data_IF_492319406663
#
_entry.id   IF_492319406663
#
_cell.length_a   1.000
_cell.length_b   1.000
_cell.length_c   1.000
_cell.angle_alpha   90.00
_cell.angle_beta   90.00
_cell.angle_gamma   90.00
#
_symmetry.space_group_name_H-M   'P 1'
#
loop_
_entity.id
_entity.type
_entity.pdbx_description
1 polymer ?
#
# COMPACT_ATOMS: atom_id res chain seq x y z
N UNK A 1 -10.86 12.12 -10.82
CA UNK A 1 -9.81 13.25 -11.19
C UNK A 1 -8.04 12.62 -11.64
N UNK A 2 -7.59 13.10 -12.10
CA UNK A 2 -6.50 12.80 -12.73
C UNK A 2 -5.04 13.65 -12.23
N UNK A 3 -5.51 12.95 -10.36
CA UNK A 3 -4.44 13.30 -9.52
C UNK A 3 -3.31 12.15 -9.32
N UNK A 4 -1.95 12.98 -9.29
CA UNK A 4 -0.70 11.85 -9.37
C UNK A 4 -0.44 11.89 -7.64
N UNK A 5 -0.22 10.72 -6.98
CA UNK A 5 0.55 11.59 -5.69
C UNK A 5 1.19 10.29 -5.09
N UNK A 6 2.53 10.76 -4.34
CA UNK A 6 3.62 10.23 -4.33
C UNK A 6 3.93 9.95 -2.98
N UNK A 7 4.16 8.95 -1.89
CA UNK A 7 4.63 9.21 -0.60
C UNK A 7 6.25 9.00 -0.42
N UNK A 8 6.63 9.85 0.35
CA UNK A 8 8.16 9.15 0.76
C UNK A 8 8.33 8.25 1.65
N UNK A 9 9.44 8.09 1.53
CA UNK A 9 10.61 7.04 1.91
C UNK A 9 9.80 5.14 2.26
N UNK A 10 9.39 5.27 0.58
CA UNK A 10 8.53 3.91 0.14
C UNK A 10 7.53 3.99 1.09
N UNK A 11 6.63 4.80 1.30
CA UNK A 11 5.44 4.78 1.50
C UNK A 11 5.60 4.27 3.12
N UNK A 12 6.71 4.58 3.88
CA UNK A 12 7.07 4.21 5.68
C UNK A 12 6.50 2.22 5.26
N UNK A 13 5.86 2.06 6.80
CA UNK A 13 5.61 0.98 7.01
C UNK A 13 4.90 0.52 6.24
N UNK A 14 3.38 0.68 5.17
CA UNK A 14 2.50 0.36 4.46
C UNK A 14 2.90 -1.18 3.53
N UNK A 15 4.20 -1.27 2.83
CA UNK A 15 4.70 -2.47 1.89
C UNK A 15 4.38 -3.54 3.25
N UNK A 16 4.70 -3.52 4.28
CA UNK A 16 4.70 -4.52 5.30
C UNK A 16 3.54 -4.85 6.18
N UNK A 17 2.76 -3.62 6.28
CA UNK A 17 1.51 -3.96 6.96
C UNK A 17 0.52 -4.19 6.20
N UNK A 18 0.24 -3.77 4.79
CA UNK A 18 -1.20 -3.74 3.84
C UNK A 18 -1.90 -5.54 4.06
N UNK A 19 -0.98 -6.29 4.08
CA UNK A 19 -1.73 -7.65 4.08
C UNK A 19 -2.60 -7.63 5.72
N UNK A 20 -2.13 -7.59 6.75
CA UNK A 20 -2.52 -6.82 7.93
C UNK A 20 -3.56 -6.41 8.07
N UNK A 21 -3.55 -4.83 7.47
CA UNK A 21 -4.85 -3.95 6.92
C UNK A 21 -5.59 -4.94 6.26
N UNK A 22 -5.32 -5.58 4.83
CA UNK A 22 -6.74 -6.28 4.54
C UNK A 22 -7.60 -6.91 4.98
N UNK A 23 -6.36 -7.72 6.03
CA UNK A 23 -7.08 -9.49 6.76
C UNK A 23 -7.60 -8.35 7.26
N UNK A 24 -7.91 -7.23 8.24
CA UNK A 24 -9.01 -6.51 9.12
C UNK A 24 -9.55 -5.82 8.57
N UNK A 25 -9.68 -5.75 7.14
CA UNK A 25 -10.78 -5.08 6.37
C UNK A 25 -11.94 -6.37 5.94
N UNK A 26 -11.13 -7.51 5.92
CA UNK A 26 -12.18 -8.44 5.46
C UNK A 26 -12.84 -9.38 7.10
N UNK A 27 -12.27 -9.40 7.96
CA UNK A 27 -12.81 -9.67 8.75
C UNK A 27 -13.40 -8.86 9.80
N UNK A 28 -13.55 -7.51 9.97
CA UNK A 28 -14.54 -6.99 10.39
C UNK A 28 -14.10 -5.42 9.50
N UNK A 29 -15.58 -6.06 8.01
CA UNK A 29 -15.91 -4.94 7.33
C UNK A 29 -17.18 -3.73 8.41
N UNK A 30 -17.54 -4.21 9.55
CA UNK A 30 -18.46 -3.56 10.32
C UNK A 30 -17.40 -2.06 11.01
N UNK A 31 -16.48 -2.43 11.41
CA UNK A 31 -15.26 -1.06 11.36
C UNK A 31 -14.30 -0.50 9.92
N UNK A 32 -14.33 -1.24 9.26
CA UNK A 32 -12.87 -1.05 8.59
C UNK A 32 -13.66 -0.89 6.92
N UNK A 33 -14.76 -1.07 6.65
CA UNK A 33 -15.40 -1.11 5.61
C UNK A 33 -16.71 0.12 6.14
N UNK A 34 -16.76 0.54 6.55
CA UNK A 34 -18.29 1.55 6.68
C UNK A 34 -18.41 2.47 5.16
N UNK A 35 -17.36 3.28 5.32
CA UNK A 35 -17.31 4.19 4.60
C UNK A 35 -16.44 3.63 3.23
N UNK A 36 -16.24 2.90 2.91
CA UNK A 36 -15.30 2.32 1.76
C UNK A 36 -14.69 0.64 1.93
N UNK A 37 -16.18 0.35 0.61
CA UNK A 37 -16.26 -1.44 0.51
C UNK A 37 -15.09 -2.18 -0.22
N UNK A 38 -13.79 -1.20 -0.87
CA UNK A 38 -13.14 -1.76 -1.61
C UNK A 38 -11.68 -2.02 -0.95
N UNK A 39 -11.14 -3.21 -0.47
CA UNK A 39 -10.36 -3.79 -0.51
C UNK A 39 -9.05 -2.88 -0.30
N UNK A 40 -8.44 -2.69 0.67
CA UNK A 40 -7.13 -1.64 0.65
C UNK A 40 -5.96 -2.07 -0.51
N UNK A 41 -5.68 -3.71 -0.70
CA UNK A 41 -5.16 -3.89 -1.55
C UNK A 41 -5.67 -3.48 -3.32
N UNK A 42 -6.32 -3.60 -3.29
CA UNK A 42 -7.44 -2.72 -5.00
C UNK A 42 -6.64 -1.52 -4.88
N UNK A 43 -6.19 -0.78 -3.99
CA UNK A 43 -5.36 0.70 -4.25
C UNK A 43 -3.92 0.65 -4.42
N UNK A 44 -3.26 -0.51 -4.40
CA UNK A 44 -2.35 -0.78 -5.19
C UNK A 44 -2.03 -0.50 -6.74
N UNK A 45 -1.41 0.30 -6.93
CA UNK A 45 -1.29 0.83 -8.50
C UNK A 45 -1.94 2.29 -8.67
N UNK A 46 -3.07 2.74 -7.95
CA UNK A 46 -3.22 4.10 -7.72
C UNK A 46 -2.26 5.22 -7.23
N UNK A 47 -1.62 5.02 -6.49
CA UNK A 47 0.01 5.80 -5.93
C UNK A 47 0.90 5.11 -6.19
N UNK A 48 2.04 6.39 -6.02
CA UNK A 48 3.32 5.58 -6.12
C UNK A 48 4.04 6.46 -4.60
N UNK A 49 5.51 5.45 -4.76
CA UNK A 49 6.27 5.98 -3.48
C UNK A 49 7.27 6.35 -3.90
N UNK A 50 8.55 6.99 -3.23
CA UNK A 50 9.64 6.93 -3.82
C UNK A 50 10.15 5.12 -2.85
N UNK A 51 11.73 5.16 -3.32
CA UNK A 51 12.72 4.25 -3.32
C UNK A 51 13.75 4.39 -2.37
N UNK A 52 13.58 5.53 -1.46
CA UNK A 52 14.02 5.82 -0.35
C UNK A 52 14.26 5.36 1.30
N UNK A 53 14.62 3.58 1.58
CA UNK A 53 14.46 2.90 2.27
C UNK A 53 15.57 2.13 3.15
N UNK A 54 16.68 2.42 2.58
CA UNK A 54 17.85 2.11 3.34
C UNK A 54 17.96 1.10 3.39
N UNK A 55 17.36 -0.02 2.80
CA UNK A 55 17.80 -1.53 2.74
C UNK A 55 17.68 -2.44 1.46
N UNK A 56 18.16 -3.47 1.35
CA UNK A 56 17.83 -4.21 -0.11
C UNK A 56 16.74 -4.97 0.26
N UNK A 57 16.56 -5.08 1.05
CA UNK A 57 15.61 -6.10 1.88
C UNK A 57 14.26 -5.32 1.62
N UNK A 58 14.37 -4.39 1.97
CA UNK A 58 13.16 -3.57 2.25
C UNK A 58 12.93 -2.72 1.16
N UNK A 59 13.96 -2.65 0.21
CA UNK A 59 13.74 -2.28 -1.50
C UNK A 59 12.83 -3.73 -2.01
N UNK A 60 13.23 -4.59 -2.22
CA UNK A 60 12.66 -5.92 -2.40
C UNK A 60 11.00 -6.08 -1.78
N UNK A 61 10.88 -6.01 -0.99
CA UNK A 61 9.45 -5.54 -0.23
C UNK A 61 9.12 -4.77 -0.98
N UNK A 62 9.05 -3.50 -1.09
CA UNK A 62 8.92 -2.44 -1.60
C UNK A 62 7.75 -2.95 -3.09
N UNK A 63 9.28 -3.15 -4.16
CA UNK A 63 8.63 -3.42 -5.23
C UNK A 63 7.72 -4.70 -5.65
N UNK A 64 7.58 -5.78 -4.76
CA UNK A 64 7.00 -6.83 -4.68
C UNK A 64 5.44 -6.57 -4.24
N UNK A 65 5.58 -5.80 -3.36
CA UNK A 65 4.20 -5.22 -2.75
C UNK A 65 3.35 -4.01 -3.50
N UNK A 66 4.11 -2.72 -3.81
CA UNK A 66 3.93 -1.56 -4.62
C UNK A 66 3.76 -1.66 -5.97
N UNK A 67 4.93 -2.55 -7.19
CA UNK A 67 5.11 -2.92 -8.36
C UNK A 67 6.55 -2.22 -8.14
N UNK A 68 6.58 -2.12 -9.65
CA UNK A 68 7.24 -1.38 -10.45
C UNK A 68 6.47 -0.93 -11.79
N UNK A 69 6.72 0.44 -11.76
CA UNK A 69 6.41 1.22 -13.36
C UNK A 69 6.66 0.77 -14.34
N UNK A 70 6.20 0.14 -15.28
CA UNK A 70 6.84 -0.34 -16.41
C UNK A 70 6.53 0.80 -17.96
#
# INVERSE_FOLDING_TARGET
>A
PKLKVCFAHGGGAFPYTVGRISHGFNVRPDLCAVDNKVDPRKYLGSFYTDSLVHDRGALRLLTSVIGEVS
#
